data_IF_642676208399
#
_entry.id   IF_642676208399
#
_cell.length_a   1.000
_cell.length_b   1.000
_cell.length_c   1.000
_cell.angle_alpha   90.00
_cell.angle_beta   90.00
_cell.angle_gamma   90.00
#
_symmetry.space_group_name_H-M   'P 1'
#
loop_
_entity.id
_entity.type
_entity.pdbx_description
1 polymer ?
#
# COMPACT_ATOMS: atom_id res chain seq x y z
N UNK A 1 -16.57 1.31 10.85
CA UNK A 1 -16.24 2.31 9.82
C UNK A 1 -17.69 2.73 8.73
N UNK A 2 -17.94 4.08 8.35
CA UNK A 2 -19.17 4.28 7.63
C UNK A 2 -17.63 4.38 6.30
N UNK A 3 -18.35 3.58 5.23
CA UNK A 3 -17.52 3.55 3.71
C UNK A 3 -17.80 5.15 3.28
N UNK A 4 -16.27 5.92 3.37
CA UNK A 4 -16.22 7.19 2.82
C UNK A 4 -17.10 6.84 1.08
N UNK A 5 -17.26 7.60 1.21
CA UNK A 5 -18.13 7.94 -0.06
C UNK A 5 -16.53 8.23 -1.14
N UNK A 6 -16.74 7.54 -2.56
CA UNK A 6 -15.42 7.63 -3.33
C UNK A 6 -14.80 8.66 -3.31
N UNK A 7 -15.34 10.14 -3.63
CA UNK A 7 -14.78 11.37 -3.80
C UNK A 7 -14.40 11.83 -2.39
N UNK A 8 -14.65 11.43 -1.27
CA UNK A 8 -13.89 11.87 -0.11
C UNK A 8 -12.99 11.31 0.06
N UNK A 9 -12.32 9.57 -0.60
CA UNK A 9 -11.14 8.68 -0.27
C UNK A 9 -9.89 9.46 -1.61
N UNK A 10 -10.42 10.05 -2.54
CA UNK A 10 -9.80 10.62 -3.43
C UNK A 10 -9.19 12.19 -2.94
N UNK A 11 -10.44 12.64 -2.30
CA UNK A 11 -9.55 13.69 -1.58
C UNK A 11 -8.38 13.88 -0.22
N UNK A 12 -8.77 12.63 0.32
CA UNK A 12 -7.79 12.69 0.95
C UNK A 12 -6.57 11.82 0.77
N UNK A 13 -6.74 11.02 -0.38
CA UNK A 13 -5.68 10.74 -0.77
C UNK A 13 -4.46 12.00 -1.52
N UNK A 14 -5.30 12.78 -1.96
CA UNK A 14 -4.40 14.03 -2.71
C UNK A 14 -4.34 14.89 -1.90
N UNK A 15 -5.00 14.69 -0.59
CA UNK A 15 -4.08 15.52 1.00
C UNK A 15 -2.89 15.18 0.77
N UNK A 16 -2.49 13.63 0.91
CA UNK A 16 -1.74 12.84 1.52
C UNK A 16 -1.16 12.89 0.91
N UNK A 17 -0.89 12.84 -0.46
CA UNK A 17 -0.27 13.31 -1.64
C UNK A 17 0.53 14.33 -1.67
N UNK A 18 0.04 15.53 -1.52
CA UNK A 18 0.90 16.98 -1.35
C UNK A 18 0.93 17.32 -0.12
N UNK A 19 0.97 16.72 0.97
CA UNK A 19 1.79 16.83 2.37
C UNK A 19 3.12 15.57 2.23
N UNK A 20 3.23 14.76 1.46
CA UNK A 20 4.01 13.88 1.05
C UNK A 20 5.25 14.79 0.46
N UNK A 21 4.71 15.83 -0.33
CA UNK A 21 5.99 16.94 -0.84
C UNK A 21 5.90 18.16 -0.50
N UNK A 22 5.19 18.36 0.65
CA UNK A 22 5.65 19.78 1.66
C UNK A 22 6.16 18.88 2.62
N UNK A 23 7.70 19.67 2.56
CA UNK A 23 8.62 19.23 3.71
C UNK A 23 8.21 19.43 5.03
N UNK A 24 7.00 19.73 6.00
CA UNK A 24 6.67 19.95 6.50
C UNK A 24 6.63 18.86 7.56
N UNK A 25 7.79 18.49 7.86
CA UNK A 25 8.07 17.67 8.74
C UNK A 25 7.83 18.00 10.26
N UNK A 26 7.30 17.80 11.12
CA UNK A 26 7.55 17.80 12.95
C UNK A 26 9.01 17.93 13.00
N UNK A 27 9.66 18.52 13.35
CA UNK A 27 10.50 19.06 13.71
C UNK A 27 11.55 17.40 15.07
N UNK A 28 12.27 17.42 15.02
CA UNK A 28 12.57 15.89 16.27
C UNK A 28 12.00 16.43 17.45
N UNK A 29 12.48 17.91 17.33
CA UNK A 29 12.61 18.85 18.73
C UNK A 29 11.24 18.69 18.90
N UNK A 30 10.38 19.25 17.77
CA UNK A 30 8.81 18.68 18.00
C UNK A 30 8.40 17.48 18.55
N UNK A 31 8.31 16.15 17.96
CA UNK A 31 7.95 14.93 18.12
C UNK A 31 8.80 14.88 20.03
N UNK A 32 9.80 15.19 20.02
CA UNK A 32 10.41 15.21 21.53
C UNK A 32 9.53 15.66 22.45
N UNK A 33 9.29 17.11 22.27
CA UNK A 33 8.52 17.98 23.31
C UNK A 33 7.01 17.45 23.11
N UNK A 34 6.46 16.89 22.02
CA UNK A 34 5.09 15.92 22.12
C UNK A 34 5.07 14.87 23.03
N UNK A 35 6.05 14.12 22.65
CA UNK A 35 6.03 12.49 23.89
C UNK A 35 6.75 12.93 25.33
N UNK A 36 7.25 14.05 25.47
CA UNK A 36 7.34 14.74 26.97
C UNK A 36 6.01 15.26 27.68
N UNK A 37 5.33 16.00 26.95
CA UNK A 37 4.09 16.57 27.14
C UNK A 37 3.05 14.98 27.42
N UNK A 38 3.56 14.28 26.61
CA UNK A 38 2.30 13.03 26.56
C UNK A 38 2.73 11.89 27.49
N UNK A 39 3.67 12.24 28.64
CA UNK A 39 4.22 11.04 29.95
C UNK A 39 3.40 11.67 30.89
N UNK A 40 3.40 13.04 30.97
CA UNK A 40 2.53 13.99 32.32
C UNK A 40 0.95 13.80 32.53
N UNK A 41 0.08 13.64 31.11
CA UNK A 41 -1.49 13.66 31.26
C UNK A 41 -1.90 12.54 30.10
N UNK A 42 -1.61 11.34 30.42
CA UNK A 42 -2.14 9.94 29.50
C UNK A 42 -3.86 10.25 29.08
N UNK A 43 -4.45 10.52 30.28
CA UNK A 43 -6.03 10.08 30.19
C UNK A 43 -6.99 11.77 29.31
N UNK A 44 -6.04 12.91 28.91
CA UNK A 44 -6.60 13.57 28.24
C UNK A 44 -7.38 12.65 26.42
N UNK A 45 -8.31 13.10 26.16
CA UNK A 45 -9.25 13.11 25.18
C UNK A 45 -8.61 13.80 24.34
N UNK A 46 -7.63 14.75 24.72
CA UNK A 46 -7.73 15.58 23.16
C UNK A 46 -6.03 15.17 22.89
N UNK A 47 -4.97 14.60 23.58
CA UNK A 47 -3.97 13.86 23.29
C UNK A 47 -3.99 12.64 22.52
N UNK A 48 -5.27 11.70 22.80
CA UNK A 48 -5.74 10.52 22.15
C UNK A 48 -6.12 11.04 20.56
N UNK A 49 -6.49 12.26 20.01
CA UNK A 49 -6.79 12.68 19.69
C UNK A 49 -5.77 12.78 18.66
N UNK A 50 -4.54 13.08 19.11
CA UNK A 50 -3.63 13.95 18.78
C UNK A 50 -2.34 12.71 18.25
N UNK A 51 -2.55 11.96 18.93
CA UNK A 51 -1.80 10.56 18.50
C UNK A 51 -2.34 10.02 17.38
N UNK A 52 -3.79 10.10 17.17
CA UNK A 52 -4.46 9.42 16.36
C UNK A 52 -4.22 10.21 14.82
N UNK A 53 -4.09 11.49 15.06
CA UNK A 53 -3.48 12.24 13.81
C UNK A 53 -2.23 11.95 13.20
N UNK A 54 -1.09 11.91 14.35
CA UNK A 54 0.12 11.52 14.00
C UNK A 54 0.33 10.11 13.78
N UNK A 55 -0.25 9.62 14.01
CA UNK A 55 -0.12 8.19 13.17
C UNK A 55 -0.85 8.01 12.12
N UNK A 56 -2.06 8.55 12.13
CA UNK A 56 -2.58 8.46 10.81
C UNK A 56 -1.99 9.47 9.50
N UNK A 57 -0.84 10.72 9.83
CA UNK A 57 -0.20 11.42 9.13
C UNK A 57 0.94 10.01 8.88
N UNK A 58 1.68 9.66 9.72
CA UNK A 58 2.72 8.52 9.46
C UNK A 58 2.04 7.70 8.63
N UNK A 59 1.33 6.68 8.62
CA UNK A 59 0.54 5.63 8.18
C UNK A 59 0.19 6.00 6.70
N UNK A 60 -0.17 7.55 6.35
CA UNK A 60 -0.39 8.02 5.00
C UNK A 60 0.73 7.98 4.28
N UNK A 61 2.13 8.50 5.13
CA UNK A 61 3.41 8.97 4.26
C UNK A 61 4.26 7.64 4.42
N UNK A 62 4.02 6.82 4.62
CA UNK A 62 4.42 5.34 4.25
C UNK A 62 3.88 4.74 3.39
N UNK A 63 2.42 5.05 3.30
CA UNK A 63 1.62 4.82 2.03
C UNK A 63 1.94 5.45 0.71
N UNK A 64 2.22 6.73 1.00
CA UNK A 64 2.31 7.53 -0.54
C UNK A 64 4.08 7.34 -0.58
N UNK A 65 5.00 7.05 -0.09
CA UNK A 65 6.27 6.41 -0.51
C UNK A 65 6.29 5.40 -0.86
N UNK A 66 5.24 4.23 -0.72
CA UNK A 66 5.31 3.20 -1.43
C UNK A 66 4.77 2.95 -2.84
N UNK A 67 3.34 3.75 -3.03
CA UNK A 67 3.37 3.95 -4.20
C UNK A 67 4.21 4.83 -4.79
N UNK A 68 5.04 5.48 -4.56
CA UNK A 68 6.26 6.36 -5.65
C UNK A 68 7.05 5.73 -5.66
N UNK A 69 7.57 4.42 -4.73
CA UNK A 69 9.02 4.41 -5.21
C UNK A 69 8.55 2.82 -5.80
N UNK A 70 7.13 2.41 -6.84
CA UNK A 70 6.88 1.28 -7.52
C UNK A 70 6.71 2.39 -8.78
N UNK A 71 6.64 3.89 -9.35
CA UNK A 71 6.62 4.44 -9.78
C UNK A 71 7.49 4.64 -11.48
N UNK A 72 7.53 4.69 -12.10
CA UNK A 72 8.15 4.94 -13.27
C UNK A 72 9.07 5.67 -12.64
N UNK A 73 10.16 6.24 -13.74
CA UNK A 73 10.75 7.38 -13.79
C UNK A 73 10.27 8.26 -14.52
N UNK A 74 9.68 8.80 -15.53
CA UNK A 74 8.87 9.61 -15.93
C UNK A 74 7.64 9.50 -14.76
N UNK A 75 7.13 8.59 -14.44
CA UNK A 75 5.71 9.23 -13.30
C UNK A 75 6.72 9.80 -11.78
N UNK A 76 7.60 9.21 -11.89
CA UNK A 76 8.26 10.32 -10.53
C UNK A 76 8.86 11.36 -10.87
N UNK A 77 9.21 11.72 -12.05
CA UNK A 77 9.42 13.15 -12.39
C UNK A 77 8.49 14.02 -12.46
N UNK A 78 7.20 13.38 -12.70
CA UNK A 78 5.58 13.96 -13.19
C UNK A 78 5.29 14.05 -11.93
N UNK A 79 5.19 13.37 -11.09
CA UNK A 79 4.86 14.02 -9.59
C UNK A 79 5.50 14.95 -8.62
N UNK A 80 6.96 14.77 -8.77
CA UNK A 80 7.68 15.80 -8.20
C UNK A 80 7.57 17.20 -8.77
N UNK A 81 7.68 17.42 -9.87
CA UNK A 81 7.30 18.69 -10.61
C UNK A 81 5.83 19.06 -10.40
N UNK A 82 4.39 18.51 -10.28
CA UNK A 82 3.42 18.21 -9.82
C UNK A 82 2.86 19.26 -8.72
N UNK A 83 4.14 18.35 -7.76
CA UNK A 83 3.35 18.43 -6.35
C UNK A 83 4.47 18.99 -5.22
N UNK A 84 5.93 18.69 -5.90
CA UNK A 84 7.00 19.75 -5.35
C UNK A 84 7.42 20.53 -5.62
N UNK A 85 7.11 21.26 -7.35
CA UNK A 85 7.70 22.63 -7.91
C UNK A 85 6.51 22.75 -8.23
N UNK A 86 5.42 22.73 -7.84
CA UNK A 86 3.72 23.62 -8.42
C UNK A 86 3.88 23.64 -9.87
N UNK A 87 4.68 23.19 -10.80
CA UNK A 87 4.28 23.07 -11.86
C UNK A 87 3.11 22.98 -12.76
N UNK A 88 2.46 23.28 -13.62
CA UNK A 88 1.35 23.26 -14.53
C UNK A 88 1.43 22.03 -15.07
N UNK A 89 0.22 21.55 -15.93
CA UNK A 89 0.07 20.40 -16.88
C UNK A 89 0.99 20.75 -18.12
N UNK A 90 0.50 21.79 -18.53
CA UNK A 90 1.43 22.10 -19.72
C UNK A 90 2.92 22.33 -20.06
N UNK A 91 3.69 23.01 -18.56
CA UNK A 91 4.82 22.66 -18.54
C UNK A 91 5.44 21.49 -18.24
N UNK A 92 4.98 20.24 -17.66
CA UNK A 92 5.02 19.19 -17.18
C UNK A 92 4.71 18.17 -18.80
N UNK A 93 3.79 18.53 -19.73
CA UNK A 93 4.00 17.88 -20.96
C UNK A 93 4.70 18.21 -21.93
N UNK A 94 4.98 19.43 -21.90
CA UNK A 94 6.28 19.91 -22.80
C UNK A 94 7.69 19.03 -22.52
N UNK A 95 8.04 18.97 -21.13
CA UNK A 95 9.04 18.43 -20.98
C UNK A 95 9.35 17.14 -20.49
N UNK A 96 8.00 16.47 -20.32
CA UNK A 96 8.25 14.66 -20.14
C UNK A 96 7.44 14.55 -21.98
N UNK A 97 7.49 15.18 -23.23
CA UNK A 97 6.75 14.56 -24.26
C UNK A 97 5.60 13.61 -24.00
N UNK A 98 4.92 14.17 -22.93
CA UNK A 98 3.50 13.07 -22.66
C UNK A 98 2.35 14.29 -22.75
N UNK A 99 0.96 13.91 -23.26
CA UNK A 99 -0.20 14.33 -23.64
C UNK A 99 -0.59 14.84 -21.96
N UNK A 100 -1.27 16.02 -22.05
CA UNK A 100 -1.76 16.48 -20.53
C UNK A 100 -2.96 15.43 -20.23
N UNK A 101 -4.11 14.37 -20.92
CA UNK A 101 -4.94 13.53 -20.97
C UNK A 101 -3.92 12.20 -20.36
N UNK A 102 -2.40 11.83 -20.92
CA UNK A 102 -1.88 11.15 -20.08
C UNK A 102 -1.54 11.40 -18.59
N UNK A 103 -1.20 12.80 -18.95
CA UNK A 103 -0.38 13.23 -17.20
C UNK A 103 -1.73 13.12 -16.37
N UNK A 104 -2.93 13.34 -16.75
CA UNK A 104 -4.11 13.59 -15.76
C UNK A 104 -4.49 11.60 -15.77
N UNK A 105 -4.41 10.95 -16.30
CA UNK A 105 -4.57 9.67 -16.05
C UNK A 105 -3.42 9.18 -14.85
N UNK A 106 -2.02 9.57 -15.47
CA UNK A 106 -1.40 9.12 -13.94
C UNK A 106 -1.58 9.88 -12.81
N UNK A 107 -2.22 11.00 -12.65
CA UNK A 107 -2.63 11.48 -11.30
C UNK A 107 -3.42 10.64 -10.66
N UNK A 108 -4.66 10.17 -11.88
CA UNK A 108 -6.19 9.48 -10.97
C UNK A 108 -5.78 8.09 -10.71
N UNK A 109 -4.85 7.58 -11.63
CA UNK A 109 -3.76 6.28 -11.19
C UNK A 109 -3.00 6.60 -9.63
N UNK A 110 -2.80 7.29 -9.52
CA UNK A 110 -1.65 7.82 -8.14
C UNK A 110 -2.66 7.96 -7.61
N UNK A 111 -4.09 8.73 -7.66
CA UNK A 111 -4.89 8.73 -6.04
C UNK A 111 -5.53 7.49 -6.39
N UNK A 112 -5.93 6.74 -6.88
CA UNK A 112 -7.06 5.53 -6.79
C UNK A 112 -5.68 4.89 -5.94
N UNK A 113 -4.67 4.42 -6.19
CA UNK A 113 -3.85 3.46 -5.57
C UNK A 113 -3.61 3.62 -4.48
N UNK A 114 -3.45 4.96 -3.70
CA UNK A 114 -3.08 5.43 -2.33
C UNK A 114 -4.65 5.28 -1.86
N UNK A 115 -5.83 5.58 -2.55
CA UNK A 115 -7.01 5.65 -1.95
C UNK A 115 -7.25 4.29 -1.23
N UNK A 116 -6.92 3.39 -2.45
CA UNK A 116 -7.36 1.78 -1.61
C UNK A 116 -6.57 1.58 -0.61
N UNK A 117 -5.58 1.81 -0.58
CA UNK A 117 -3.97 1.56 0.16
C UNK A 117 -4.37 2.00 1.69
N UNK A 118 -4.93 3.16 1.85
CA UNK A 118 -5.32 3.99 2.97
C UNK A 118 -6.59 3.40 3.38
N UNK A 119 -7.46 2.63 2.84
CA UNK A 119 -8.76 2.04 3.40
C UNK A 119 -8.39 0.43 3.65
N UNK A 120 -6.85 -0.19 3.24
CA UNK A 120 -6.67 -1.45 3.73
C UNK A 120 -7.11 -2.17 2.27
N UNK A 121 -7.62 -1.64 1.61
CA UNK A 121 -7.86 -2.46 0.14
C UNK A 121 -6.44 -2.97 -1.16
N UNK A 122 -5.78 -3.99 -1.16
CA UNK A 122 -5.25 -4.73 -1.85
C UNK A 122 -5.71 -4.73 -2.89
N UNK A 123 -5.98 -4.31 -4.33
CA UNK A 123 -6.50 -5.03 -5.19
C UNK A 123 -5.75 -5.78 -6.09
N UNK A 124 -6.10 -6.41 -6.69
CA UNK A 124 -5.23 -7.94 -7.74
C UNK A 124 -4.49 -7.84 -8.05
N UNK A 125 -3.91 -6.71 -8.82
CA UNK A 125 -2.84 -6.09 -9.94
C UNK A 125 -1.88 -6.00 -8.75
N UNK A 126 -1.54 -5.05 -7.14
CA UNK A 126 -1.05 -4.92 -6.19
C UNK A 126 -0.74 -6.29 -5.71
N UNK A 127 -1.42 -7.23 -5.98
CA UNK A 127 -0.86 -8.46 -4.89
C UNK A 127 0.01 -9.07 -4.97
N UNK A 128 0.92 -8.74 -6.49
CA UNK A 128 2.55 -9.19 -6.29
C UNK A 128 3.65 -7.83 -6.18
N UNK A 129 3.12 -6.92 -5.47
CA UNK A 129 3.98 -6.16 -5.21
C UNK A 129 4.06 -6.54 -3.63
N UNK A 130 5.16 -6.88 -3.60
CA UNK A 130 5.92 -7.05 -2.38
C UNK A 130 6.42 -5.86 -1.25
N UNK A 131 6.38 -4.83 -2.00
CA UNK A 131 6.33 -3.40 -1.41
C UNK A 131 5.28 -3.09 -0.77
N UNK A 132 4.37 -2.95 -1.73
CA UNK A 132 2.84 -2.92 -0.76
C UNK A 132 2.10 -3.39 -0.30
N UNK A 133 2.17 -4.70 -0.16
CA UNK A 133 2.16 -5.72 0.92
C UNK A 133 2.72 -5.64 2.70
N UNK A 134 4.31 -5.24 2.37
CA UNK A 134 4.68 -5.36 3.21
C UNK A 134 4.22 -3.76 3.93
N UNK A 135 3.82 -2.81 3.41
CA UNK A 135 3.38 -1.28 3.65
C UNK A 135 2.11 -1.51 4.38
N UNK A 136 1.11 -2.12 4.03
CA UNK A 136 -0.25 -2.64 4.75
C UNK A 136 -0.23 -3.12 6.33
N UNK A 137 1.21 -4.61 5.59
CA UNK A 137 1.20 -5.20 7.46
C UNK A 137 1.77 -3.85 8.70
N UNK A 138 2.82 -3.53 7.84
CA UNK A 138 3.09 -1.97 8.71
C UNK A 138 2.07 -1.22 9.24
N UNK A 139 1.54 -0.86 8.52
CA UNK A 139 0.28 0.08 8.54
C UNK A 139 -0.33 -0.46 9.81
N UNK A 140 -0.92 -1.78 9.32
CA UNK A 140 -2.04 -2.73 9.84
C UNK A 140 -1.59 -2.65 11.63
N UNK A 141 -0.41 -3.51 11.65
CA UNK A 141 0.00 -3.54 12.82
C UNK A 141 0.16 -1.94 14.13
N UNK A 142 0.57 -1.20 13.18
CA UNK A 142 0.79 0.11 14.40
C UNK A 142 -0.84 0.83 14.63
N UNK A 143 -1.92 0.88 13.19
CA UNK A 143 -2.93 0.75 13.91
C UNK A 143 -3.54 -0.38 15.08
N UNK A 144 -3.50 -0.91 14.96
CA UNK A 144 -3.74 -2.40 15.76
C UNK A 144 -3.19 -1.83 17.38
N UNK A 145 -1.65 -1.91 17.48
CA UNK A 145 -0.74 -1.75 18.54
C UNK A 145 -1.61 -0.23 19.30
N UNK A 146 -2.01 0.62 18.03
CA UNK A 146 -2.48 2.14 18.51
C UNK A 146 -3.52 1.81 19.31
N UNK A 147 -4.76 0.48 18.35
CA UNK A 147 -6.48 0.53 19.38
C UNK A 147 -6.06 -0.37 21.05
N UNK A 148 -5.20 -1.26 20.82
CA UNK A 148 -4.87 -2.21 21.76
C UNK A 148 -4.47 -1.87 22.83
N UNK A 149 -4.31 -0.94 23.20
CA UNK A 149 -3.68 0.35 24.06
C UNK A 149 -4.73 1.57 24.76
N UNK A 150 -5.80 1.76 23.70
CA UNK A 150 -6.39 3.00 23.92
C UNK A 150 -7.74 1.56 24.89
N UNK A 151 -8.41 1.88 25.87
CA UNK A 151 -9.46 1.69 26.71
C UNK A 151 -10.94 1.17 25.80
N UNK A 152 -11.11 2.39 25.54
CA UNK A 152 -12.60 2.67 24.53
C UNK A 152 -11.83 1.79 22.90
N UNK A 153 -11.84 0.63 23.14
CA UNK A 153 -11.67 0.01 21.66
C UNK A 153 -12.97 -0.27 20.64
N UNK A 154 -13.28 -0.60 19.81
CA UNK A 154 -14.26 -0.83 18.88
C UNK A 154 -13.79 -2.29 18.56
N UNK A 155 -13.92 -3.27 19.46
CA UNK A 155 -14.00 -4.76 19.04
C UNK A 155 -13.97 -5.03 17.91
N UNK A 156 -14.96 -4.61 17.10
CA UNK A 156 -15.66 -5.30 15.89
C UNK A 156 -14.22 -4.96 14.96
N UNK A 157 -14.34 -3.40 14.51
CA UNK A 157 -13.03 -2.91 14.04
C UNK A 157 -11.72 -3.51 14.30
N UNK A 158 -11.50 -3.70 15.47
CA UNK A 158 -9.75 -4.43 15.45
C UNK A 158 -9.57 -5.74 15.24
N UNK A 159 -11.00 -6.43 15.68
CA UNK A 159 -10.76 -8.12 15.06
C UNK A 159 -11.19 -8.11 13.40
N UNK A 160 -11.45 -7.18 12.80
CA UNK A 160 -11.26 -6.57 11.19
C UNK A 160 -9.98 -6.44 10.97
N UNK A 161 -8.98 -5.87 12.01
CA UNK A 161 -7.75 -5.30 11.25
C UNK A 161 -6.76 -6.40 11.46
N UNK A 162 -7.08 -6.92 12.31
CA UNK A 162 -6.60 -8.27 12.48
C UNK A 162 -6.55 -9.05 11.64
N UNK A 163 -7.79 -9.49 11.05
CA UNK A 163 -8.23 -10.50 10.09
C UNK A 163 -7.77 -9.79 9.08
N UNK A 164 -7.64 -8.60 8.11
CA UNK A 164 -6.56 -8.16 7.36
C UNK A 164 -5.44 -7.88 7.80
N UNK A 165 -4.76 -7.92 8.79
CA UNK A 165 -3.31 -8.48 8.69
C UNK A 165 -2.51 -9.83 8.91
N UNK A 166 -3.86 -10.40 9.08
CA UNK A 166 -3.17 -12.27 9.16
C UNK A 166 -3.78 -12.22 7.51
N UNK A 167 -4.72 -11.78 7.07
CA UNK A 167 -4.73 -12.23 5.42
C UNK A 167 -3.10 -11.90 4.58
N UNK A 168 -2.85 -10.23 5.02
CA UNK A 168 -1.71 -10.20 4.24
C UNK A 168 -0.28 -10.52 4.83
N UNK A 169 -0.03 -10.88 5.84
CA UNK A 169 0.87 -11.82 6.44
C UNK A 169 1.19 -13.17 5.76
N UNK A 170 0.16 -13.77 5.71
CA UNK A 170 -0.11 -15.40 4.96
C UNK A 170 0.54 -14.50 3.52
N UNK A 171 0.07 -13.71 2.62
CA UNK A 171 0.68 -13.27 1.35
C UNK A 171 1.91 -13.02 1.59
N UNK A 172 2.40 -12.53 2.35
CA UNK A 172 3.71 -11.77 2.55
C UNK A 172 4.89 -12.87 2.76
N UNK A 173 4.54 -13.99 3.86
CA UNK A 173 4.97 -15.18 4.12
C UNK A 173 5.07 -15.92 2.91
N UNK A 174 4.21 -16.17 1.85
CA UNK A 174 4.12 -16.98 0.20
C UNK A 174 5.36 -16.17 -0.35
N UNK A 175 5.21 -14.68 0.09
CA UNK A 175 6.33 -13.85 -1.26
C UNK A 175 7.73 -14.31 -0.83
N UNK A 176 7.87 -14.47 0.85
CA UNK A 176 9.45 -14.42 0.65
C UNK A 176 9.68 -16.12 0.56
N UNK A 177 8.37 -17.22 0.91
CA UNK A 177 8.98 -18.45 0.31
C UNK A 177 9.75 -18.95 -0.54
N UNK A 178 8.81 -17.73 -1.99
CA UNK A 178 9.32 -18.11 -3.38
C UNK A 178 10.79 -17.00 -3.73
N UNK A 179 10.66 -16.04 -2.91
CA UNK A 179 11.63 -15.40 -3.49
C UNK A 179 12.82 -15.75 -3.11
N UNK A 180 12.86 -16.47 -1.84
CA UNK A 180 14.02 -17.41 -1.09
C UNK A 180 14.21 -18.72 -1.81
N UNK A 181 13.19 -19.01 -1.98
CA UNK A 181 13.81 -20.82 -2.76
C UNK A 181 14.31 -20.76 -3.85
N UNK A 182 15.09 -21.74 -3.61
CA UNK A 182 16.45 -22.75 -4.67
C UNK A 182 15.82 -23.38 -5.50
N UNK A 183 14.94 -23.81 -5.15
CA UNK A 183 13.47 -24.71 -6.20
C UNK A 183 13.39 -24.10 -7.61
N UNK A 184 13.66 -25.24 -8.54
CA UNK A 184 13.82 -24.95 -9.42
C UNK A 184 12.66 -25.49 -10.70
N UNK A 185 11.43 -25.92 -9.61
CA UNK A 185 10.06 -26.19 -10.35
C UNK A 185 9.41 -25.06 -11.14
N UNK A 186 9.04 -25.31 -12.19
CA UNK A 186 8.30 -24.05 -13.15
C UNK A 186 7.48 -23.63 -12.08
N UNK A 187 6.60 -23.78 -11.39
CA UNK A 187 6.00 -23.28 -10.09
C UNK A 187 6.89 -22.13 -9.60
N UNK A 188 7.54 -22.54 -8.77
CA UNK A 188 8.55 -21.59 -8.28
C UNK A 188 9.13 -20.58 -8.80
N UNK A 189 9.67 -21.17 -10.43
CA UNK A 189 10.33 -19.81 -11.01
C UNK A 189 9.39 -19.30 -11.60
N UNK A 190 7.84 -19.64 -12.03
CA UNK A 190 7.04 -18.35 -12.15
C UNK A 190 6.55 -17.58 -11.74
N UNK A 191 6.44 -17.98 -10.07
CA UNK A 191 5.88 -17.38 -9.35
C UNK A 191 7.29 -16.64 -8.96
N UNK A 192 8.50 -16.42 -8.48
CA UNK A 192 9.52 -15.91 -8.12
C UNK A 192 9.88 -14.85 -9.07
N UNK A 193 9.59 -15.04 -10.67
CA UNK A 193 9.58 -13.99 -11.42
C UNK A 193 9.14 -12.91 -11.49
N UNK A 194 7.41 -13.64 -11.17
CA UNK A 194 6.27 -12.57 -11.13
C UNK A 194 6.82 -11.68 -10.36
N UNK A 195 7.17 -12.07 -8.84
CA UNK A 195 7.70 -11.19 -7.80
C UNK A 195 8.59 -10.29 -8.35
N UNK A 196 9.69 -10.47 -8.97
CA UNK A 196 10.95 -10.07 -9.67
C UNK A 196 10.27 -8.66 -10.56
N UNK A 197 9.49 -8.98 -11.34
CA UNK A 197 9.00 -7.91 -12.56
C UNK A 197 7.45 -7.73 -12.64
N UNK A 198 7.09 -7.20 -11.67
CA UNK A 198 5.48 -6.80 -11.49
C UNK A 198 5.33 -6.19 -12.43
N UNK A 199 5.34 -5.27 -13.65
CA UNK A 199 5.35 -4.38 -14.29
C UNK A 199 5.18 -5.49 -15.51
N UNK A 200 5.34 -6.37 -15.55
CA UNK A 200 5.58 -7.12 -16.99
C UNK A 200 3.94 -8.12 -16.97
N UNK A 201 3.38 -7.55 -18.56
CA UNK A 201 2.49 -8.50 -18.36
C UNK A 201 2.17 -9.65 -18.28
N UNK A 202 1.29 -10.73 -18.19
CA UNK A 202 1.66 -12.20 -18.39
C UNK A 202 1.71 -12.89 -19.79
N UNK A 203 1.80 -12.57 -20.65
CA UNK A 203 2.42 -12.97 -21.63
C UNK A 203 4.06 -12.42 -22.22
N UNK A 204 4.20 -11.29 -21.67
CA UNK A 204 5.87 -10.84 -21.60
C UNK A 204 6.18 -12.02 -20.27
N UNK A 205 6.10 -12.04 -19.45
CA UNK A 205 6.33 -13.08 -18.38
C UNK A 205 6.56 -14.76 -18.73
N UNK A 206 5.66 -15.06 -19.40
CA UNK A 206 5.74 -16.22 -20.27
C UNK A 206 6.74 -16.56 -20.91
N UNK A 207 6.86 -15.59 -21.85
CA UNK A 207 8.19 -15.18 -23.30
C UNK A 207 9.86 -15.41 -21.76
N UNK A 208 9.89 -14.69 -20.64
CA UNK A 208 10.89 -14.28 -20.42
C UNK A 208 11.33 -16.23 -19.28
N UNK A 209 9.83 -16.08 -18.59
CA UNK A 209 10.39 -17.23 -17.85
C UNK A 209 10.96 -18.79 -18.87
N UNK A 210 10.24 -18.63 -20.08
CA UNK A 210 10.18 -20.27 -21.18
C UNK A 210 9.45 -20.91 -20.73
N UNK A 211 7.85 -20.63 -20.32
CA UNK A 211 6.83 -21.31 -20.18
C UNK A 211 5.90 -21.13 -21.36
N UNK A 212 4.71 -21.88 -21.40
CA UNK A 212 3.06 -21.70 -22.46
C UNK A 212 2.46 -20.73 -21.23
N UNK A 213 1.61 -19.83 -21.68
CA UNK A 213 0.77 -18.97 -20.72
C UNK A 213 0.11 -19.75 -19.91
N UNK A 214 -0.23 -20.86 -20.64
CA UNK A 214 -1.52 -21.80 -19.90
C UNK A 214 -0.53 -22.33 -18.51
N UNK A 215 0.59 -22.35 -18.48
CA UNK A 215 1.22 -23.27 -17.22
C UNK A 215 1.86 -21.75 -16.53
N UNK A 216 2.06 -20.53 -17.14
CA UNK A 216 1.97 -19.18 -16.42
C UNK A 216 1.06 -19.27 -15.87
N UNK A 217 -0.23 -19.24 -15.92
CA UNK A 217 -1.59 -18.51 -15.73
C UNK A 217 -1.73 -20.01 -14.46
N UNK A 218 -1.57 -20.98 -14.40
CA UNK A 218 -1.94 -22.27 -13.41
C UNK A 218 -0.88 -21.77 -12.21
N UNK A 219 -0.25 -21.91 -12.72
CA UNK A 219 1.43 -20.97 -11.52
C UNK A 219 0.78 -20.18 -10.39
N UNK A 220 0.52 -18.94 -10.88
CA UNK A 220 -0.01 -17.71 -10.70
C UNK A 220 -1.20 -17.85 -10.06
N UNK A 221 -2.50 -18.84 -10.25
CA UNK A 221 -3.80 -18.43 -10.13
C UNK A 221 -3.51 -19.73 -8.85
N UNK A 222 -3.00 -20.57 -8.79
CA UNK A 222 -2.71 -21.40 -7.43
C UNK A 222 -1.95 -20.97 -6.44
N UNK A 223 -0.46 -20.33 -6.71
CA UNK A 223 -0.49 -19.08 -5.96
C UNK A 223 -1.41 -18.18 -5.42
N UNK A 224 -2.12 -18.03 -6.12
CA UNK A 224 -3.28 -16.66 -5.34
C UNK A 224 -4.59 -17.24 -4.56
N UNK A 225 -4.69 -18.49 -4.71
CA UNK A 225 -5.34 -19.54 -4.24
C UNK A 225 -5.13 -19.61 -2.49
N UNK A 226 -3.79 -20.25 -2.82
CA UNK A 226 -3.07 -20.33 -1.55
C UNK A 226 -2.67 -19.47 -0.65
N UNK A 227 -2.52 -18.39 -1.07
CA UNK A 227 -2.02 -17.45 -0.34
C UNK A 227 -2.84 -16.10 0.05
N UNK A 228 -3.70 -15.71 -1.16
CA UNK A 228 -4.54 -14.50 -0.95
C UNK A 228 -5.98 -14.74 -0.83
N UNK A 229 -6.35 -15.83 -1.37
CA UNK A 229 -7.93 -16.27 -1.34
C UNK A 229 -7.88 -17.88 -0.48
N UNK A 230 -7.15 -17.62 0.54
CA UNK A 230 -7.17 -18.91 1.74
C UNK A 230 -8.97 -19.24 1.64
N UNK A 231 -8.87 -20.62 1.56
CA UNK A 231 -10.41 -21.31 2.12
C UNK A 231 -10.34 -20.98 3.53
N UNK A 232 -11.77 -20.16 3.60
CA UNK A 232 -11.91 -19.94 5.14
C UNK A 232 -12.13 -21.57 5.61
N UNK A 233 -11.29 -21.48 6.67
CA UNK A 233 -11.64 -22.84 7.67
C UNK A 233 -13.11 -22.75 8.51
N UNK A 234 -13.98 -23.68 7.36
CA UNK A 234 -15.53 -23.43 8.43
C UNK A 234 -16.56 -23.34 7.16
N UNK A 235 -15.79 -23.68 5.68
CA UNK A 235 -17.21 -24.15 4.96
C UNK A 235 -16.95 -25.47 4.65
N UNK A 236 -17.00 -26.52 5.38
CA UNK A 236 -17.06 -28.12 5.47
C UNK A 236 -17.74 -28.75 7.03
N UNK A 237 -19.10 -28.72 6.64
CA UNK A 237 -20.43 -28.81 7.71
C UNK A 237 -21.10 -29.05 7.03
N UNK A 238 -21.94 -29.62 6.25
CA UNK A 238 -22.97 -30.12 5.68
C UNK A 238 -23.36 -31.08 5.19
#
# INVERSE_FOLDING_TARGET
>A
MRKATPKVRLYLARQALERYYREDDLSEEQKEWMNKLYGDNPDSIGIKKMRMRLLSRECCDIIVGAVIAEASHEEKIFLRDKYKLRRNFTAISCKLHVHINGLQRWRDKFLKEIALLMNYELPERDVWSYRKVGVLLKVLERNIEFWEQNEERDNESLRRLCGLRDKYRTLYEGMEEYLKSNDESSHVKVVRERLLHVEMGTGELAAHVGYSHTTVDLCLAEFLKKYYYPPVAGSLSS
#
